data_IF_049372358792
#
_entry.id   IF_049372358792
#
_cell.length_a   1.000
_cell.length_b   1.000
_cell.length_c   1.000
_cell.angle_alpha   90.00
_cell.angle_beta   90.00
_cell.angle_gamma   90.00
#
_symmetry.space_group_name_H-M   'P 1'
#
loop_
_entity.id
_entity.type
_entity.pdbx_description
1 polymer ?
#
# COMPACT_ATOMS: atom_id res chain seq x y z
N UNK A 1 17.17 3.92 8.27
CA UNK A 1 16.63 2.56 8.24
C UNK A 1 15.28 2.42 7.31
N UNK A 2 15.63 1.93 6.52
CA UNK A 2 14.76 1.84 5.39
C UNK A 2 13.72 0.33 5.47
N UNK A 3 12.09 0.41 5.37
CA UNK A 3 11.37 -0.11 5.52
C UNK A 3 10.58 -0.66 4.62
N UNK A 4 10.43 -1.68 3.76
CA UNK A 4 9.57 -2.02 2.62
C UNK A 4 8.64 -2.40 3.22
N UNK A 5 7.29 -1.83 2.93
CA UNK A 5 5.77 -1.90 2.81
C UNK A 5 5.23 -2.66 1.29
N UNK A 6 4.91 -3.61 1.47
CA UNK A 6 4.03 -4.53 0.72
C UNK A 6 2.74 -4.96 0.74
N UNK A 7 1.63 -4.35 0.05
CA UNK A 7 0.49 -4.80 0.15
C UNK A 7 0.05 -5.44 -1.30
N UNK A 8 -0.57 -6.75 -0.70
CA UNK A 8 -0.70 -7.70 -1.97
C UNK A 8 -2.05 -8.18 -2.30
N UNK A 9 -2.22 -8.16 -3.79
CA UNK A 9 -4.07 -8.70 -4.43
C UNK A 9 -4.03 -9.88 -4.15
N UNK A 10 -3.60 -10.61 -2.62
CA UNK A 10 -3.58 -11.94 -2.78
C UNK A 10 -5.16 -12.63 -2.29
N UNK A 11 -5.66 -12.76 -2.79
CA UNK A 11 -7.18 -13.96 -2.67
C UNK A 11 -6.96 -15.21 -1.63
N UNK A 12 -8.20 -14.84 -0.76
CA UNK A 12 -8.00 -16.40 -0.10
C UNK A 12 -7.77 -17.79 -1.11
N UNK A 13 -8.02 -17.90 -2.38
CA UNK A 13 -7.64 -19.08 -2.51
C UNK A 13 -6.52 -19.15 -3.48
N UNK A 14 -6.09 -18.14 -3.98
CA UNK A 14 -4.87 -17.41 -4.77
C UNK A 14 -3.38 -17.73 -4.16
N UNK A 15 -2.95 -19.21 -4.57
CA UNK A 15 -1.52 -18.93 -4.48
C UNK A 15 -0.09 -17.32 -4.30
N UNK A 16 -0.46 -17.07 -2.79
CA UNK A 16 0.50 -16.10 -2.29
C UNK A 16 1.32 -15.52 -3.18
N UNK A 17 2.09 -16.72 -3.86
CA UNK A 17 3.66 -16.80 -5.05
C UNK A 17 2.91 -15.98 -6.39
N UNK A 18 1.74 -15.65 -6.75
CA UNK A 18 1.56 -15.59 -8.14
C UNK A 18 0.61 -13.99 -7.98
N UNK A 19 0.45 -12.93 -6.69
CA UNK A 19 0.09 -12.24 -6.25
C UNK A 19 0.75 -10.88 -6.45
N UNK A 20 0.41 -9.71 -7.37
CA UNK A 20 1.47 -8.34 -7.69
C UNK A 20 1.28 -7.32 -6.34
N UNK A 21 2.58 -6.53 -5.96
CA UNK A 21 2.37 -5.78 -4.99
C UNK A 21 1.39 -4.58 -5.69
N UNK A 22 -0.03 -4.41 -5.06
CA UNK A 22 -0.30 -3.13 -5.31
C UNK A 22 -0.39 -2.13 -4.71
N UNK A 23 0.35 -2.34 -3.30
CA UNK A 23 0.54 -0.87 -2.65
C UNK A 23 2.22 -1.26 -2.54
N UNK A 24 2.99 -0.32 -2.56
CA UNK A 24 4.79 -0.13 -2.56
C UNK A 24 5.08 1.01 -2.08
N UNK A 25 5.51 0.86 -0.87
CA UNK A 25 5.77 2.40 0.45
C UNK A 25 7.16 1.96 0.99
N UNK A 26 7.80 2.65 1.05
CA UNK A 26 9.35 2.98 1.48
C UNK A 26 8.99 3.34 2.83
N UNK A 27 8.84 3.08 3.98
CA UNK A 27 9.02 4.11 5.22
C UNK A 27 10.55 4.20 5.54
N UNK A 28 11.20 5.05 5.44
CA UNK A 28 12.40 5.57 6.22
C UNK A 28 12.65 5.92 7.89
N UNK A 29 13.43 5.82 8.42
CA UNK A 29 13.20 6.04 9.64
C UNK A 29 14.83 6.53 9.45
N UNK A 30 15.61 8.10 9.89
CA UNK A 30 16.67 8.26 10.16
C UNK A 30 16.46 8.11 11.84
N UNK A 31 17.77 7.45 12.13
CA UNK A 31 18.26 7.20 13.46
C UNK A 31 18.55 7.86 14.45
N UNK A 32 19.36 9.19 13.84
CA UNK A 32 20.14 9.73 14.49
C UNK A 32 18.89 10.88 15.08
N UNK A 33 18.33 11.20 14.80
CA UNK A 33 16.90 12.44 14.69
C UNK A 33 15.46 11.85 14.74
N UNK A 34 15.57 10.50 14.80
CA UNK A 34 13.70 9.91 14.53
C UNK A 34 13.17 10.29 13.60
N UNK A 35 13.29 11.32 12.68
CA UNK A 35 12.55 11.68 11.17
C UNK A 35 12.09 10.60 10.48
N UNK A 36 11.15 10.97 9.93
CA UNK A 36 10.36 9.62 9.25
C UNK A 36 10.22 10.31 8.03
N UNK A 37 9.81 9.62 6.77
CA UNK A 37 9.61 10.10 5.63
C UNK A 37 8.74 8.45 4.83
N UNK A 38 7.77 8.75 4.29
CA UNK A 38 7.16 8.12 3.91
C UNK A 38 7.30 7.96 2.01
N UNK A 39 7.62 7.28 1.12
CA UNK A 39 7.84 7.08 -0.07
C UNK A 39 6.72 6.24 -0.73
N UNK A 40 5.42 6.96 -1.38
CA UNK A 40 4.59 6.20 -2.05
C UNK A 40 5.58 5.34 -3.71
N UNK A 41 5.61 4.43 -3.87
CA UNK A 41 5.97 3.91 -5.48
C UNK A 41 4.90 3.36 -6.15
N UNK A 42 4.80 4.51 -7.54
CA UNK A 42 3.74 3.26 -8.21
C UNK A 42 4.00 2.30 -8.54
N UNK A 43 3.06 1.46 -8.50
CA UNK A 43 2.72 -0.30 -9.46
C UNK A 43 3.06 -0.20 -10.71
N UNK A 44 3.33 0.77 -11.36
CA UNK A 44 3.08 0.57 -12.35
C UNK A 44 4.29 1.29 -12.78
N UNK A 45 5.14 1.61 -12.21
CA UNK A 45 6.64 2.19 -12.31
C UNK A 45 7.38 0.48 -13.28
N UNK A 46 8.15 1.17 -14.46
CA UNK A 46 8.63 0.50 -15.39
C UNK A 46 10.20 0.49 -14.68
N UNK A 47 10.27 -0.84 -14.02
CA UNK A 47 11.59 -1.07 -13.93
C UNK A 47 12.52 -2.25 -14.85
N UNK A 48 13.67 -2.08 -14.22
CA UNK A 48 14.51 -3.59 -14.82
C UNK A 48 14.40 -4.64 -13.37
N UNK A 49 13.45 -5.77 -13.81
CA UNK A 49 14.17 -6.64 -12.87
C UNK A 49 14.98 -7.65 -12.92
N UNK A 50 15.34 -8.13 -12.04
CA UNK A 50 16.72 -9.17 -12.70
C UNK A 50 16.34 -10.04 -12.54
N UNK A 51 16.98 -11.05 -13.85
CA UNK A 51 16.61 -12.41 -14.51
C UNK A 51 15.06 -12.11 -15.88
N UNK A 52 14.43 -11.07 -15.07
CA UNK A 52 13.25 -10.62 -16.15
C UNK A 52 13.10 -9.55 -16.74
N UNK A 53 14.11 -9.24 -17.37
CA UNK A 53 13.82 -7.80 -17.91
C UNK A 53 12.92 -6.69 -17.49
N UNK A 54 13.01 -5.67 -18.33
CA UNK A 54 11.82 -4.79 -17.77
C UNK A 54 10.26 -4.56 -17.97
N UNK A 55 9.64 -4.65 -16.62
CA UNK A 55 8.58 -5.15 -16.05
C UNK A 55 8.29 -3.55 -15.38
N UNK A 56 6.68 -4.28 -14.78
CA UNK A 56 5.75 -3.26 -13.86
C UNK A 56 6.67 -3.84 -12.49
N UNK A 57 7.17 -2.72 -11.54
CA UNK A 57 7.78 -2.94 -10.55
C UNK A 57 7.20 -3.80 -9.42
N UNK A 58 5.30 -3.91 -9.49
CA UNK A 58 4.94 -4.85 -9.08
C UNK A 58 4.54 -6.59 -9.46
N UNK A 59 4.97 -6.57 -10.44
CA UNK A 59 5.65 -7.85 -10.83
C UNK A 59 6.51 -8.54 -10.52
N UNK A 60 7.45 -7.99 -9.50
CA UNK A 60 8.71 -8.31 -9.31
C UNK A 60 8.07 -9.61 -7.98
N UNK A 61 7.72 -9.07 -7.22
CA UNK A 61 6.76 -9.76 -6.50
C UNK A 61 6.15 -11.30 -6.54
N UNK A 62 5.44 -11.02 -7.97
CA UNK A 62 4.84 -12.30 -8.95
C UNK A 62 5.90 -13.43 -9.09
N UNK A 63 6.89 -12.66 -9.63
CA UNK A 63 7.89 -13.51 -10.50
C UNK A 63 8.91 -13.85 -9.70
N UNK A 64 8.94 -13.59 -8.52
CA UNK A 64 10.14 -14.35 -7.57
C UNK A 64 10.03 -13.29 -6.01
N UNK A 65 8.83 -13.57 -5.79
CA UNK A 65 8.47 -13.47 -4.19
C UNK A 65 8.95 -12.02 -3.40
N UNK A 66 9.09 -11.95 -2.21
CA UNK A 66 9.74 -11.17 -1.78
C UNK A 66 10.95 -10.78 -1.78
N UNK A 67 11.60 -11.64 -2.02
CA UNK A 67 13.20 -11.72 -1.97
C UNK A 67 13.45 -10.79 -3.55
N UNK A 68 13.30 -11.18 -4.61
CA UNK A 68 13.22 -10.03 -6.03
C UNK A 68 12.74 -9.27 -5.85
N UNK A 69 11.23 -8.93 -5.29
CA UNK A 69 10.57 -7.55 -4.75
C UNK A 69 12.00 -6.74 -4.85
N UNK A 70 12.51 -7.01 -3.06
CA UNK A 70 13.28 -6.16 -2.56
C UNK A 70 14.72 -5.86 -3.34
N UNK A 71 15.24 -6.81 -3.87
CA UNK A 71 16.35 -6.54 -4.65
C UNK A 71 15.67 -5.63 -6.39
N UNK A 72 14.89 -5.55 -6.46
CA UNK A 72 14.37 -4.62 -7.47
C UNK A 72 13.74 -3.64 -7.11
N UNK A 73 13.45 -3.29 -5.42
CA UNK A 73 13.09 -2.00 -5.06
C UNK A 73 14.79 -1.35 -4.57
N UNK A 74 15.67 -1.99 -4.34
CA UNK A 74 17.08 -1.43 -3.97
C UNK A 74 17.41 -1.14 -5.07
N UNK A 75 17.80 -1.82 -6.13
CA UNK A 75 18.08 -1.51 -7.85
C UNK A 75 17.39 -0.26 -7.81
N UNK A 76 16.36 0.29 -8.01
CA UNK A 76 15.39 1.15 -8.33
C UNK A 76 15.46 2.34 -7.78
N UNK A 77 15.73 2.04 -6.14
CA UNK A 77 15.70 3.41 -5.52
C UNK A 77 17.36 3.70 -4.80
N UNK A 78 18.13 2.67 -5.10
CA UNK A 78 19.45 2.66 -4.91
C UNK A 78 19.39 2.89 -3.18
N UNK A 79 18.32 2.59 -2.37
CA UNK A 79 18.20 2.50 -0.92
C UNK A 79 18.53 1.05 -0.20
N UNK A 80 19.26 0.81 0.57
CA UNK A 80 18.95 -0.53 1.49
C UNK A 80 17.59 -0.41 1.83
N UNK A 81 17.25 -1.73 1.74
CA UNK A 81 15.77 -2.29 2.22
C UNK A 81 16.77 -2.99 3.28
N UNK A 82 16.42 -2.93 4.68
CA UNK A 82 16.83 -3.51 5.94
C UNK A 82 15.78 -4.67 6.06
N UNK A 83 14.46 -4.32 6.73
CA UNK A 83 13.29 -5.29 6.67
C UNK A 83 12.11 -4.91 5.53
N UNK A 84 11.29 -5.66 5.09
CA UNK A 84 9.93 -5.98 5.03
C UNK A 84 9.01 -6.28 5.28
N UNK A 85 7.63 -5.72 5.24
CA UNK A 85 6.24 -5.66 5.86
C UNK A 85 5.35 -6.79 4.83
N UNK A 86 5.06 -7.82 4.14
CA UNK A 86 4.00 -8.17 3.31
C UNK A 86 2.41 -8.30 4.14
N UNK A 87 2.01 -8.06 3.65
CA UNK A 87 0.01 -7.88 3.85
C UNK A 87 -0.39 -8.43 3.39
N UNK A 88 -1.33 -9.18 3.13
CA UNK A 88 -2.56 -9.56 1.99
C UNK A 88 -3.79 -8.83 2.64
N UNK A 89 -4.85 -8.51 1.62
CA UNK A 89 -6.16 -8.01 1.95
C UNK A 89 -6.84 -8.08 4.05
N UNK A 90 -7.01 -9.84 3.94
CA UNK A 90 -7.13 -10.19 4.83
C UNK A 90 -6.71 -9.41 6.49
N UNK A 91 -5.26 -9.43 6.43
CA UNK A 91 -4.04 -9.30 6.91
C UNK A 91 -4.51 -7.72 7.61
N UNK A 92 -5.03 -6.98 6.23
CA UNK A 92 -4.93 -5.25 6.21
C UNK A 92 -6.35 -4.79 6.97
N UNK A 93 -7.47 -5.64 6.55
CA UNK A 93 -8.56 -5.11 7.70
C UNK A 93 -8.41 -5.94 9.01
N UNK A 94 -7.85 -6.61 9.40
CA UNK A 94 -7.58 -7.35 10.98
C UNK A 94 -7.17 -6.20 11.59
N UNK A 95 -5.76 -5.90 10.84
CA UNK A 95 -5.13 -4.49 11.90
C UNK A 95 -6.22 -3.62 12.00
N UNK A 96 -6.86 -3.07 10.89
CA UNK A 96 -7.65 -1.79 10.94
C UNK A 96 -8.69 -2.28 11.96
N UNK A 97 -9.25 -3.12 11.38
CA UNK A 97 -10.16 -3.57 13.05
C UNK A 97 -9.60 -3.75 14.51
N UNK A 98 -8.37 -4.24 14.58
CA UNK A 98 -7.80 -4.56 15.92
C UNK A 98 -7.24 -2.83 16.58
N UNK A 99 -7.49 -1.90 15.90
CA UNK A 99 -6.85 -0.29 15.74
C UNK A 99 -7.98 0.33 16.03
N UNK A 100 -9.37 0.18 16.15
CA UNK A 100 -10.91 0.57 16.12
C UNK A 100 -10.91 1.10 15.08
N UNK A 101 -10.69 1.10 13.73
CA UNK A 101 -11.17 1.75 12.46
C UNK A 101 -9.83 3.04 11.91
N UNK A 102 -10.22 3.28 11.01
CA UNK A 102 -9.37 4.53 10.85
C UNK A 102 -9.80 6.16 10.22
N UNK A 103 -9.42 6.86 10.77
CA UNK A 103 -10.31 8.12 10.72
C UNK A 103 -9.62 8.78 9.27
N UNK A 104 -10.38 9.03 8.37
CA UNK A 104 -10.28 9.56 7.26
C UNK A 104 -11.55 10.52 6.82
N UNK A 105 -10.49 11.70 6.15
CA UNK A 105 -11.40 12.95 5.98
C UNK A 105 -11.95 12.54 4.04
N UNK A 106 -13.07 12.01 3.93
CA UNK A 106 -13.78 12.31 2.43
C UNK A 106 -13.70 13.67 1.52
N UNK A 107 -13.04 13.95 0.56
CA UNK A 107 -13.48 15.50 0.12
C UNK A 107 -14.44 15.28 -0.69
N UNK A 108 -14.86 14.07 -1.29
CA UNK A 108 -16.23 14.25 -1.91
C UNK A 108 -16.88 12.65 -2.21
N UNK A 109 -17.73 12.47 -2.62
CA UNK A 109 -18.72 11.05 -2.66
C UNK A 109 -17.77 10.54 -3.76
N UNK A 110 -17.04 9.14 -2.46
CA UNK A 110 -16.42 8.08 -3.37
C UNK A 110 -17.65 6.78 -3.75
N UNK A 111 -17.55 6.36 -4.81
CA UNK A 111 -18.75 5.54 -5.01
C UNK A 111 -18.09 4.32 -6.26
N UNK A 112 -17.30 3.21 -6.23
CA UNK A 112 -16.53 2.65 -6.90
C UNK A 112 -17.43 1.12 -6.97
N UNK A 113 -18.14 0.23 -7.75
CA UNK A 113 -18.90 -0.56 -7.54
C UNK A 113 -17.82 -1.87 -7.17
N UNK A 114 -16.46 -2.12 -8.25
CA UNK A 114 -14.82 -2.73 -8.61
C UNK A 114 -14.53 -2.75 -6.95
N UNK A 115 -14.28 -1.74 -6.00
CA UNK A 115 -13.91 -1.81 -4.63
C UNK A 115 -14.87 -1.75 -3.60
N UNK A 116 -15.85 -1.64 -3.85
CA UNK A 116 -17.44 -1.56 -3.02
C UNK A 116 -17.41 -0.27 -2.11
N UNK A 117 -16.66 0.60 -2.51
CA UNK A 117 -16.52 1.66 -1.53
C UNK A 117 -17.97 2.61 -1.76
N UNK A 118 -18.58 2.66 -0.85
CA UNK A 118 -19.58 4.21 -1.14
C UNK A 118 -19.79 4.58 0.17
N UNK A 119 -19.34 6.23 -0.12
CA UNK A 119 -18.96 7.11 1.39
C UNK A 119 -19.37 8.40 0.85
N UNK A 120 -19.76 9.20 1.53
CA UNK A 120 -20.00 10.69 1.64
C UNK A 120 -19.26 11.39 1.77
N UNK A 121 -18.47 12.70 1.79
CA UNK A 121 -17.68 13.44 1.95
C UNK A 121 -18.04 13.66 3.56
N UNK A 122 -17.15 13.85 4.38
CA UNK A 122 -16.89 14.20 5.53
C UNK A 122 -15.70 13.58 6.52
N UNK A 123 -15.85 13.50 7.33
CA UNK A 123 -14.44 12.99 8.48
C UNK A 123 -15.28 11.37 9.65
N UNK A 124 -14.74 10.57 8.73
CA UNK A 124 -15.35 9.48 9.11
C UNK A 124 -14.54 8.21 9.75
N UNK A 125 -14.68 7.62 10.42
CA UNK A 125 -13.92 6.03 10.89
C UNK A 125 -13.85 5.28 10.23
N UNK A 126 -12.80 4.32 9.25
CA UNK A 126 -13.51 3.56 8.53
C UNK A 126 -13.15 2.25 9.37
N UNK A 127 -13.89 1.05 9.10
CA UNK A 127 -13.53 -0.41 9.87
C UNK A 127 -12.97 -1.23 8.73
N UNK A 128 -12.46 -2.38 8.91
CA UNK A 128 -11.18 -3.00 8.57
C UNK A 128 -11.60 -2.89 6.64
N UNK A 129 -13.10 -3.40 6.60
CA UNK A 129 -13.50 -3.19 5.01
C UNK A 129 -13.22 -2.42 3.91
N UNK A 130 -14.41 -1.23 4.94
CA UNK A 130 -14.71 0.00 4.65
C UNK A 130 -13.10 0.66 3.98
N UNK A 131 -12.04 0.75 4.94
CA UNK A 131 -10.41 1.37 4.88
C UNK A 131 -10.14 0.51 3.19
N UNK A 132 -10.33 -1.01 3.31
CA UNK A 132 -10.03 -1.73 2.29
C UNK A 132 -10.39 -1.13 1.32
N UNK A 133 -11.65 -1.32 1.57
CA UNK A 133 -12.46 -0.66 0.04
C UNK A 133 -12.40 0.77 -0.29
N UNK A 134 -11.97 1.86 0.09
CA UNK A 134 -11.18 2.67 -0.23
C UNK A 134 -9.92 3.18 -0.33
N UNK A 135 -8.98 2.53 -0.05
CA UNK A 135 -7.62 1.93 -0.03
C UNK A 135 -7.31 1.43 -2.31
N UNK A 136 -8.78 1.29 -2.35
CA UNK A 136 -8.78 0.19 -3.84
C UNK A 136 -9.87 1.05 -4.21
N UNK A 137 -10.10 2.02 -4.18
CA UNK A 137 -10.88 2.63 -5.50
C UNK A 137 -9.87 3.51 -6.36
N UNK A 138 -10.50 3.37 -7.47
CA UNK A 138 -9.98 3.81 -8.73
C UNK A 138 -10.73 4.63 -9.82
N UNK A 139 -12.04 3.69 -10.10
CA UNK A 139 -12.89 4.14 -11.33
C UNK A 139 -13.80 5.31 -10.74
N UNK A 140 -14.50 5.61 -11.34
CA UNK A 140 -15.23 7.23 -11.17
C UNK A 140 -14.29 7.68 -10.52
N UNK A 141 -15.72 8.53 -9.54
CA UNK A 141 -14.91 9.59 -8.83
C UNK A 141 -14.06 9.61 -8.17
N UNK A 142 -12.92 8.51 -7.93
CA UNK A 142 -11.52 8.21 -7.33
C UNK A 142 -10.28 8.52 -7.94
N UNK A 143 -10.53 9.13 -8.83
CA UNK A 143 -9.01 9.96 -9.39
C UNK A 143 -7.86 8.87 -10.00
N UNK A 144 -8.54 7.60 -10.84
CA UNK A 144 -7.74 6.68 -11.13
C UNK A 144 -6.57 6.14 -9.87
N UNK A 145 -5.39 6.24 -10.41
CA UNK A 145 -4.53 5.55 -9.56
C UNK A 145 -3.78 6.49 -8.99
N UNK A 146 -3.52 7.79 -9.25
CA UNK A 146 -3.13 9.09 -8.47
C UNK A 146 -4.09 8.83 -6.84
N UNK A 147 -5.50 9.18 -7.42
CA UNK A 147 -5.80 9.39 -6.36
C UNK A 147 -6.01 8.27 -5.24
N UNK A 148 -5.99 6.62 -5.65
CA UNK A 148 -5.72 5.55 -5.11
C UNK A 148 -3.86 5.61 -4.15
N UNK A 149 -3.04 6.64 -4.39
CA UNK A 149 -2.06 6.23 -3.94
C UNK A 149 -2.19 7.69 -3.17
N UNK A 150 -2.80 8.99 -3.11
CA UNK A 150 -3.63 10.05 -2.31
C UNK A 150 -4.15 8.88 -0.69
N UNK A 151 -4.98 8.17 -0.91
CA UNK A 151 -5.87 7.34 0.00
C UNK A 151 -4.79 6.60 0.61
N UNK A 152 -4.17 5.85 -0.15
CA UNK A 152 -3.17 4.89 0.91
C UNK A 152 -2.04 5.87 1.73
N UNK A 153 -2.13 6.89 1.19
CA UNK A 153 -1.05 7.92 2.00
C UNK A 153 -1.45 8.24 3.36
N UNK A 154 -2.83 8.96 3.13
CA UNK A 154 -3.85 8.96 3.74
C UNK A 154 -4.03 8.22 4.80
N UNK A 155 -4.26 7.28 4.68
CA UNK A 155 -4.66 5.89 5.26
C UNK A 155 -3.27 5.63 6.42
N UNK A 156 -1.95 5.79 5.66
CA UNK A 156 -0.77 5.64 6.78
C UNK A 156 -0.57 6.96 7.71
N UNK A 157 -0.70 8.30 7.36
CA UNK A 157 -0.44 9.25 8.06
C UNK A 157 -1.60 8.88 9.03
N UNK A 158 -3.29 8.81 8.91
CA UNK A 158 -4.16 8.74 10.17
C UNK A 158 -3.46 7.35 10.95
N UNK A 159 -3.08 6.30 10.52
CA UNK A 159 -2.49 5.39 11.19
C UNK A 159 -1.18 5.89 12.03
N UNK A 160 -0.46 6.21 11.82
CA UNK A 160 0.72 6.87 12.41
C UNK A 160 -0.05 7.72 13.96
N UNK A 161 -0.38 8.34 13.55
CA UNK A 161 -1.45 9.22 14.61
C UNK A 161 -1.78 8.50 15.64
N UNK A 162 -2.81 7.51 15.03
CA UNK A 162 -3.18 6.73 16.44
C UNK A 162 -1.96 5.58 17.04
N UNK A 163 -0.93 5.95 16.72
CA UNK A 163 0.65 4.96 17.18
C UNK A 163 1.47 6.08 17.90
N UNK A 164 1.16 7.47 17.68
CA UNK A 164 2.09 8.28 18.64
C UNK A 164 1.48 8.82 19.73
N UNK A 165 0.97 7.43 20.65
CA UNK A 165 0.24 7.87 21.89
C UNK A 165 1.97 8.33 23.22
#
# INVERSE_FOLDING_TARGET
>A
MSILLLGRDARPNEKSVWCRSDINIILHINLDDGSTALISIPRDTRVNISGHGYNKINAAYALGGPELAIVTFENFTELKIDYYISTDFYGFESLIDKLGGVTVEVDKRLVDPFSGVDLYPGVQTLNGSQALAYSRCRKGPCGRDWGRMDRQRQMLISLTKKFQV
#
